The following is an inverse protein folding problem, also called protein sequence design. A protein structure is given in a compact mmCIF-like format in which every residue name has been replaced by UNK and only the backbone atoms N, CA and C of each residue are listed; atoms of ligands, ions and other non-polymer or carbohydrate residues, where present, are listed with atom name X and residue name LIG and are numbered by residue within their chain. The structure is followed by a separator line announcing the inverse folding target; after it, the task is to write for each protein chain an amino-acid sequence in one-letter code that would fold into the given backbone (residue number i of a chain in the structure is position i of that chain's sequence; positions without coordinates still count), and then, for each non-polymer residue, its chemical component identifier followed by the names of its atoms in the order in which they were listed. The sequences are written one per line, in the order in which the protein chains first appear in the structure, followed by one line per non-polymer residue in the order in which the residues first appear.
data_IF_697704232448
#
_entry.id   IF_697704232448
#
_cell.length_a   1.000
_cell.length_b   1.000
_cell.length_c   1.000
_cell.angle_alpha   90.00
_cell.angle_beta   90.00
_cell.angle_gamma   90.00
#
_symmetry.space_group_name_H-M   'P 1'
#
loop_
_entity.id
_entity.type
_entity.pdbx_description
1 polymer ?
#
# COMPACT_ATOMS: atom_id res chain seq x y z
N UNK A 1 -21.94 8.58 -29.05
CA UNK A 1 -21.35 8.76 -27.60
C UNK A 1 -19.79 9.77 -27.31
N UNK A 2 -20.39 10.19 -26.38
CA UNK A 2 -19.12 10.77 -25.88
C UNK A 2 -18.01 10.15 -25.06
N UNK A 3 -16.94 9.52 -24.98
CA UNK A 3 -16.33 8.81 -24.23
C UNK A 3 -16.36 9.59 -22.45
N UNK A 4 -16.92 9.23 -21.61
CA UNK A 4 -16.72 9.66 -20.79
C UNK A 4 -15.64 9.57 -19.47
N UNK A 5 -15.30 10.95 -19.22
CA UNK A 5 -13.73 11.00 -18.55
C UNK A 5 -13.55 9.98 -17.33
N UNK A 6 -12.50 9.59 -17.28
CA UNK A 6 -12.25 8.06 -16.41
C UNK A 6 -11.79 8.93 -15.05
N UNK A 7 -11.51 10.19 -15.31
CA UNK A 7 -11.06 10.91 -13.79
C UNK A 7 -12.82 11.24 -12.93
N UNK A 8 -13.59 12.01 -14.14
CA UNK A 8 -15.09 12.60 -13.78
C UNK A 8 -16.16 11.25 -13.32
N UNK A 9 -15.64 9.57 -13.93
CA UNK A 9 -16.38 8.36 -13.44
C UNK A 9 -15.57 8.12 -12.00
N UNK A 10 -14.70 7.96 -12.12
CA UNK A 10 -14.08 7.33 -10.78
C UNK A 10 -14.50 8.79 -9.78
N UNK A 11 -14.15 10.33 -9.80
CA UNK A 11 -14.98 10.90 -8.79
C UNK A 11 -16.47 11.07 -8.72
N UNK A 12 -17.17 10.94 -9.21
CA UNK A 12 -18.60 10.42 -9.66
C UNK A 12 -19.20 9.19 -8.71
N UNK A 13 -18.23 7.72 -9.25
CA UNK A 13 -18.62 6.60 -8.39
C UNK A 13 -18.02 7.09 -6.47
N UNK A 14 -17.01 7.71 -6.51
CA UNK A 14 -16.75 8.38 -5.06
C UNK A 14 -17.27 8.97 -4.54
N UNK A 15 -18.04 10.22 -5.35
CA UNK A 15 -18.71 11.07 -4.12
C UNK A 15 -20.00 9.94 -4.38
N UNK A 16 -20.29 8.96 -5.00
CA UNK A 16 -22.10 8.47 -5.12
C UNK A 16 -21.23 7.34 -3.90
N UNK A 17 -20.59 6.66 -3.68
CA UNK A 17 -20.34 5.92 -2.61
C UNK A 17 -20.41 6.79 -1.36
N UNK A 18 -19.52 7.66 -1.41
CA UNK A 18 -19.30 8.61 -0.29
C UNK A 18 -20.54 9.05 0.16
N UNK A 19 -21.21 9.57 -0.80
CA UNK A 19 -22.62 10.34 -0.25
C UNK A 19 -23.27 9.53 0.80
N UNK A 20 -23.49 8.04 0.25
CA UNK A 20 -23.90 7.19 0.92
C UNK A 20 -23.72 7.34 2.58
N UNK A 21 -22.37 7.74 3.25
CA UNK A 21 -21.99 7.96 4.45
C UNK A 21 -22.69 9.52 4.64
N UNK A 22 -23.56 9.34 6.36
CA UNK A 22 -23.80 10.50 6.99
C UNK A 22 -22.90 11.45 6.81
N UNK A 23 -23.09 12.64 6.81
CA UNK A 23 -22.39 13.71 6.70
C UNK A 23 -21.43 14.18 5.49
N UNK A 24 -21.57 13.38 4.33
CA UNK A 24 -20.43 13.16 3.62
C UNK A 24 -20.22 14.80 2.83
N UNK A 25 -21.12 15.69 3.29
CA UNK A 25 -20.80 17.13 2.94
C UNK A 25 -19.98 17.67 3.71
N UNK A 26 -19.29 17.35 5.39
CA UNK A 26 -17.61 17.60 6.14
C UNK A 26 -17.22 17.25 5.51
N UNK A 27 -16.94 15.77 4.49
CA UNK A 27 -15.60 15.92 3.76
C UNK A 27 -15.32 17.08 2.29
N UNK A 28 -16.45 17.81 2.22
CA UNK A 28 -16.31 18.65 1.51
C UNK A 28 -15.66 20.11 2.18
N UNK A 29 -16.37 20.73 3.46
CA UNK A 29 -16.90 21.61 3.80
C UNK A 29 -15.60 21.86 5.30
N UNK A 30 -15.38 20.95 6.10
CA UNK A 30 -14.78 20.61 6.89
C UNK A 30 -13.27 20.73 6.40
N UNK A 31 -11.76 21.84 6.26
CA UNK A 31 -10.66 21.77 6.32
C UNK A 31 -10.41 20.58 6.38
N UNK A 32 -10.58 19.90 7.45
CA UNK A 32 -9.28 18.70 7.77
C UNK A 32 -9.96 17.43 7.11
N UNK A 33 -11.35 17.10 6.94
CA UNK A 33 -12.08 16.43 6.20
C UNK A 33 -11.77 16.61 4.70
N UNK A 34 -11.57 17.41 4.26
CA UNK A 34 -11.39 17.76 2.98
C UNK A 34 -10.06 17.55 2.38
N UNK A 35 -9.17 17.71 3.43
CA UNK A 35 -7.19 17.41 3.36
C UNK A 35 -7.27 15.84 3.58
N UNK A 36 -8.16 14.95 4.29
CA UNK A 36 -8.14 13.74 4.43
C UNK A 36 -9.10 13.00 3.44
N UNK A 37 -9.86 13.41 2.69
CA UNK A 37 -9.83 13.05 1.41
C UNK A 37 -9.69 13.17 0.49
N UNK A 38 -9.25 14.46 -0.17
CA UNK A 38 -7.63 14.31 -1.07
C UNK A 38 -6.97 13.55 -1.01
N UNK A 39 -6.18 13.22 0.31
CA UNK A 39 -5.29 12.29 0.68
C UNK A 39 -5.52 10.70 0.00
N UNK A 40 -7.00 10.55 0.59
CA UNK A 40 -7.31 9.38 -0.10
C UNK A 40 -7.14 8.85 -0.99
N UNK A 41 -8.07 9.97 -2.50
CA UNK A 41 -8.42 10.06 -3.52
C UNK A 41 -6.59 9.99 -4.25
N UNK A 42 -6.22 10.91 -3.63
CA UNK A 42 -4.90 10.79 -4.55
C UNK A 42 -3.58 9.59 -4.15
N UNK A 43 -3.67 8.83 -2.84
CA UNK A 43 -3.20 7.79 -3.03
C UNK A 43 -3.67 6.60 -3.85
N UNK A 44 -5.00 6.43 -3.81
CA UNK A 44 -5.79 5.41 -4.63
C UNK A 44 -5.56 5.34 -5.46
N UNK A 45 -5.59 6.93 -6.27
CA UNK A 45 -5.45 7.26 -7.94
C UNK A 45 -4.23 6.83 -8.15
N UNK A 46 -2.53 7.15 -7.84
CA UNK A 46 -2.09 6.78 -8.14
C UNK A 46 -1.43 4.93 -7.96
N UNK A 47 -1.64 4.85 -7.32
CA UNK A 47 -1.31 3.50 -7.17
C UNK A 47 -2.40 2.87 -8.13
N UNK A 48 -3.46 3.24 -8.68
CA UNK A 48 -4.60 2.37 -9.66
C UNK A 48 -3.78 2.97 -11.02
N UNK A 49 -3.50 4.10 -11.10
CA UNK A 49 -2.70 5.07 -12.36
C UNK A 49 -1.17 3.73 -12.22
N UNK A 50 -0.60 3.90 -11.38
CA UNK A 50 0.77 3.23 -11.16
C UNK A 50 0.63 1.83 -12.36
N UNK A 51 -0.28 1.22 -11.63
CA UNK A 51 -0.77 -0.52 -11.98
C UNK A 51 -1.20 -0.37 -13.39
N UNK A 52 -1.97 0.39 -13.63
CA UNK A 52 -2.57 0.40 -15.34
C UNK A 52 -1.16 0.99 -15.98
N UNK A 53 -0.69 1.98 -15.97
CA UNK A 53 0.62 1.90 -16.56
C UNK A 53 1.25 1.33 -16.79
N UNK A 54 1.78 -0.18 -15.84
CA UNK A 54 2.43 -1.06 -16.02
C UNK A 54 1.79 -2.19 -16.58
N UNK A 55 0.76 -2.42 -16.61
CA UNK A 55 -0.42 -3.91 -16.91
C UNK A 55 -0.51 -3.45 -18.15
N UNK A 56 -0.83 -2.07 -18.63
CA UNK A 56 -1.89 -2.32 -20.05
C UNK A 56 -0.66 -1.42 -20.93
N UNK A 57 0.49 -0.73 -20.23
CA UNK A 57 1.43 -0.02 -21.44
C UNK A 57 3.10 -0.42 -21.55
N UNK A 58 3.29 -0.81 -20.13
CA UNK A 58 4.70 -1.02 -20.05
C UNK A 58 4.98 -2.73 -20.69
N UNK A 59 4.13 -3.77 -20.14
CA UNK A 59 4.12 -4.88 -20.53
C UNK A 59 4.22 -5.34 -21.62
N UNK A 60 2.90 -4.63 -21.98
CA UNK A 60 2.38 -4.56 -23.78
C UNK A 60 3.89 -4.47 -24.54
N UNK A 61 4.04 -3.16 -24.30
CA UNK A 61 5.58 -2.76 -24.83
C UNK A 61 6.52 -3.33 -24.92
N UNK A 62 6.87 -4.21 -23.80
CA UNK A 62 8.20 -4.99 -23.46
C UNK A 62 7.85 -6.28 -23.76
N UNK A 63 6.69 -6.97 -24.46
CA UNK A 63 6.45 -7.78 -25.32
C UNK A 63 6.65 -7.83 -26.61
N UNK A 64 6.02 -6.54 -26.91
CA UNK A 64 6.32 -6.51 -28.45
C UNK A 64 7.38 -6.35 -29.24
N UNK A 65 8.23 -5.34 -28.32
CA UNK A 65 9.68 -5.02 -28.32
C UNK A 65 10.39 -6.96 -28.75
N UNK A 66 10.30 -8.15 -27.87
CA UNK A 66 10.43 -8.97 -27.81
C UNK A 66 10.07 -9.91 -29.10
N UNK A 67 9.21 -9.77 -29.37
CA UNK A 67 8.77 -10.00 -30.69
C UNK A 67 8.87 -9.60 -31.73
N UNK A 68 9.33 -8.14 -32.11
CA UNK A 68 9.90 -7.83 -32.88
C UNK A 68 11.66 -7.84 -33.07
N UNK A 69 12.51 -8.22 -32.05
CA UNK A 69 13.39 -8.23 -32.05
C UNK A 69 13.50 -10.35 -32.56
N UNK A 70 12.72 -11.04 -31.99
CA UNK A 70 12.53 -12.09 -32.53
C UNK A 70 12.07 -12.50 -33.95
N UNK A 71 11.38 -11.87 -34.57
CA UNK A 71 11.59 -11.42 -35.85
C UNK A 71 12.62 -10.56 -36.68
N UNK A 72 13.36 -9.63 -36.38
CA UNK A 72 14.73 -9.25 -36.61
C UNK A 72 15.70 -10.69 -36.90
N UNK A 73 15.92 -11.72 -35.93
CA UNK A 73 16.88 -12.50 -35.27
C UNK A 73 16.15 -13.71 -36.25
N UNK A 74 14.93 -13.45 -36.55
CA UNK A 74 14.36 -15.03 -37.59
C UNK A 74 14.96 -14.58 -38.97
N UNK A 75 14.95 -13.47 -39.57
CA UNK A 75 15.49 -13.12 -40.70
C UNK A 75 16.84 -12.33 -40.87
N UNK A 76 17.35 -12.43 -39.84
CA UNK A 76 18.88 -12.33 -40.16
C UNK A 76 19.99 -12.99 -40.70
N UNK A 77 20.92 -12.63 -41.86
CA UNK A 77 21.79 -13.15 -41.80
C UNK A 77 22.86 -13.88 -41.40
N UNK A 78 22.59 -13.29 -40.12
CA UNK A 78 23.57 -13.86 -38.87
C UNK A 78 22.60 -15.19 -38.11
N UNK A 79 21.81 -14.99 -38.44
CA UNK A 79 20.78 -15.99 -37.20
C UNK A 79 21.80 -16.98 -37.04
N UNK A 80 22.59 -17.79 -37.67
CA UNK A 80 23.67 -19.47 -37.23
C UNK A 80 24.57 -18.72 -36.52
N UNK A 81 24.54 -17.72 -36.80
CA UNK A 81 25.99 -16.95 -35.42
C UNK A 81 25.55 -16.92 -34.00
N UNK A 82 24.17 -16.42 -34.00
CA UNK A 82 23.58 -15.59 -33.12
C UNK A 82 22.67 -16.84 -31.94
N UNK A 83 23.17 -17.54 -30.98
CA UNK A 83 22.20 -18.48 -30.32
C UNK A 83 21.64 -18.10 -29.00
N UNK A 84 20.76 -16.90 -28.97
CA UNK A 84 19.48 -16.74 -28.27
C UNK A 84 18.59 -17.33 -27.74
N UNK A 85 18.20 -18.23 -26.86
CA UNK A 85 16.94 -18.82 -26.73
C UNK A 85 15.45 -17.85 -26.31
N UNK A 86 14.13 -18.51 -26.58
CA UNK A 86 13.25 -17.75 -26.57
C UNK A 86 12.71 -17.40 -24.81
N UNK A 87 14.03 -17.74 -23.62
CA UNK A 87 13.60 -16.83 -22.52
C UNK A 87 14.53 -15.87 -22.81
N UNK A 88 15.30 -15.54 -22.96
CA UNK A 88 16.58 -14.79 -23.62
C UNK A 88 16.11 -13.06 -24.15
N UNK A 89 14.87 -13.76 -24.94
CA UNK A 89 14.28 -12.70 -25.68
C UNK A 89 12.98 -12.23 -25.16
N UNK A 90 12.62 -12.93 -23.57
CA UNK A 90 11.83 -12.78 -22.62
C UNK A 90 12.61 -11.66 -21.59
N UNK A 91 13.64 -11.61 -21.29
CA UNK A 91 14.09 -11.47 -20.22
C UNK A 91 13.60 -9.65 -20.01
N UNK A 92 13.51 -8.83 -21.20
CA UNK A 92 13.08 -7.52 -20.73
C UNK A 92 11.99 -7.46 -20.47
N UNK A 93 10.77 -7.70 -20.87
CA UNK A 93 9.93 -8.05 -19.94
C UNK A 93 9.58 -8.80 -18.56
N UNK A 94 10.18 -9.98 -18.05
CA UNK A 94 10.77 -10.23 -16.40
C UNK A 94 11.35 -8.86 -15.89
N UNK A 95 12.25 -8.22 -16.51
CA UNK A 95 12.90 -6.63 -16.31
C UNK A 95 11.79 -5.53 -15.64
N UNK A 96 10.87 -5.58 -16.63
CA UNK A 96 9.73 -4.79 -16.34
C UNK A 96 9.12 -4.69 -15.24
N UNK A 97 8.99 -6.35 -15.65
CA UNK A 97 7.67 -6.18 -14.35
C UNK A 97 8.71 -6.37 -12.51
N UNK A 98 10.14 -6.64 -12.97
CA UNK A 98 11.07 -6.64 -11.16
C UNK A 98 11.17 -5.00 -11.43
N UNK A 99 11.28 -4.02 -12.17
CA UNK A 99 11.44 -2.54 -12.17
C UNK A 99 9.65 -2.37 -11.41
N UNK A 100 8.45 -2.84 -11.81
CA UNK A 100 7.35 -2.45 -11.20
C UNK A 100 7.59 -2.91 -9.92
N UNK A 101 7.84 -3.74 -9.52
CA UNK A 101 8.03 -3.85 -8.05
C UNK A 101 9.07 -2.75 -6.81
N UNK A 102 9.83 -2.36 -7.95
CA UNK A 102 10.67 -1.05 -7.32
C UNK A 102 9.79 0.41 -7.05
N UNK A 103 9.44 0.19 -8.01
CA UNK A 103 8.05 1.48 -8.23
C UNK A 103 6.98 1.42 -6.97
N UNK A 104 6.34 0.27 -6.96
CA UNK A 104 5.34 -0.62 -6.20
C UNK A 104 6.31 -0.08 -4.53
N UNK A 105 6.97 -0.78 -3.86
CA UNK A 105 7.81 -0.20 -2.94
C UNK A 105 8.02 1.39 -2.84
N UNK A 106 8.04 2.05 -3.31
CA UNK A 106 8.36 3.53 -3.25
C UNK A 106 7.24 4.01 -3.06
N UNK A 107 6.10 3.34 -3.77
CA UNK A 107 4.65 4.35 -3.77
C UNK A 107 4.26 4.02 -1.96
N UNK A 108 4.59 2.26 -1.69
CA UNK A 108 3.83 1.98 -0.24
C UNK A 108 4.90 3.08 0.53
N UNK A 109 5.92 3.12 0.11
CA UNK A 109 7.01 3.82 1.32
C UNK A 109 6.42 5.63 1.44
N UNK A 110 6.28 6.21 0.83
CA UNK A 110 6.19 7.84 0.10
C UNK A 110 3.95 7.62 1.17
N UNK A 111 3.55 6.30 0.66
CA UNK A 111 2.29 6.65 1.94
C UNK A 111 2.24 6.12 3.54
N UNK A 112 3.27 5.20 3.51
CA UNK A 112 3.67 5.21 4.83
C UNK A 112 4.24 6.63 6.00
N UNK A 113 4.55 7.72 4.86
CA UNK A 113 5.32 8.33 5.42
C UNK A 113 4.32 9.59 5.65
N UNK A 114 3.27 9.14 4.49
CA UNK A 114 2.01 11.02 3.94
C UNK A 114 0.67 10.53 5.46
N UNK A 115 0.66 9.11 5.50
CA UNK A 115 -0.34 8.66 6.50
C UNK A 115 -0.14 8.99 7.55
N UNK A 116 0.91 8.66 8.31
CA UNK A 116 1.05 9.05 9.67
C UNK A 116 1.22 10.74 9.50
N UNK A 117 2.05 11.31 8.85
CA UNK A 117 1.53 12.69 8.84
C UNK A 117 0.26 13.39 9.17
N UNK A 118 -0.85 13.08 7.93
CA UNK A 118 -2.04 13.08 8.15
C UNK A 118 -2.70 12.21 9.11
N UNK A 119 -2.46 11.13 9.79
CA UNK A 119 -3.45 11.07 11.49
C UNK A 119 -2.67 11.72 12.60
N UNK A 120 -1.73 12.45 12.46
CA UNK A 120 -1.02 13.26 13.61
C UNK A 120 -1.76 14.51 13.21
N UNK A 121 -1.78 15.21 12.19
CA UNK A 121 -2.83 16.34 12.26
C UNK A 121 -4.32 15.65 12.42
N UNK A 122 -4.53 15.16 11.93
CA UNK A 122 -6.72 14.79 12.23
C UNK A 122 -6.84 14.75 13.63
N UNK A 123 -5.67 14.10 14.16
CA UNK A 123 -6.14 13.42 15.61
C UNK A 123 -5.95 14.67 16.52
N UNK A 124 -4.84 15.76 16.19
CA UNK A 124 -4.31 16.60 16.97
C UNK A 124 -5.80 18.05 17.12
N UNK A 125 -6.41 17.87 16.25
CA UNK A 125 -8.12 18.67 16.46
C UNK A 125 -9.07 17.93 17.68
N UNK A 126 -8.70 16.67 17.81
CA UNK A 126 -9.54 15.78 18.49
C UNK A 126 -9.11 15.78 20.21
N UNK A 127 -7.97 16.02 20.27
CA UNK A 127 -7.48 15.87 22.02
C UNK A 127 -6.87 17.33 22.23
N UNK A 128 -6.91 17.69 23.61
CA UNK A 128 -6.61 18.64 24.21
C UNK A 128 -5.54 18.86 24.23
N UNK A 129 -4.48 20.37 24.23
CA UNK A 129 -3.40 21.14 23.46
C UNK A 129 -2.23 20.05 24.15
N UNK A 130 -2.35 19.19 25.00
CA UNK A 130 -1.17 18.42 25.40
C UNK A 130 -1.43 16.55 25.63
N UNK A 131 -2.35 16.44 25.37
CA UNK A 131 -2.95 15.24 25.01
C UNK A 131 -2.54 14.00 24.47
N UNK A 132 -2.21 14.31 23.31
CA UNK A 132 -2.05 13.92 21.92
C UNK A 132 -0.32 13.17 21.70
N UNK A 133 -0.07 12.36 21.69
CA UNK A 133 1.12 11.67 21.37
C UNK A 133 0.99 11.25 19.70
N UNK A 134 2.05 11.43 18.94
CA UNK A 134 2.39 11.05 17.37
C UNK A 134 2.02 9.69 17.41
N UNK A 135 1.36 9.46 16.12
CA UNK A 135 1.52 8.30 16.06
C UNK A 135 2.06 7.01 16.14
N UNK A 136 3.47 7.68 15.45
CA UNK A 136 4.87 6.46 15.41
C UNK A 136 5.47 6.81 16.42
N UNK A 137 5.41 7.55 17.74
CA UNK A 137 5.97 7.50 19.44
C UNK A 137 5.13 6.37 19.73
N UNK A 138 3.73 6.77 20.08
CA UNK A 138 2.85 6.05 20.96
C UNK A 138 2.55 4.38 20.00
N UNK A 139 2.65 3.87 18.84
CA UNK A 139 2.78 3.03 18.56
C UNK A 139 3.94 2.27 18.90
N UNK A 140 4.70 2.55 19.17
CA UNK A 140 6.51 2.42 19.58
C UNK A 140 6.33 1.93 21.07
N UNK A 141 5.59 2.52 21.42
CA UNK A 141 5.46 2.38 23.29
C UNK A 141 4.40 1.73 23.88
N UNK A 142 3.67 1.75 23.05
CA UNK A 142 2.45 0.71 23.33
C UNK A 142 2.23 -0.70 23.39
N UNK A 143 2.83 -0.62 21.57
CA UNK A 143 2.64 -2.17 20.92
C UNK A 143 4.04 -2.54 20.16
N UNK A 144 5.04 -1.89 20.36
CA UNK A 144 6.49 -2.13 19.96
C UNK A 144 6.58 -2.31 18.57
N UNK A 145 5.82 -0.90 18.10
CA UNK A 145 5.86 -1.31 16.52
C UNK A 145 6.45 0.33 15.93
N UNK A 146 7.14 0.00 15.38
CA UNK A 146 7.59 1.34 14.18
C UNK A 146 7.08 1.10 12.62
N UNK A 147 6.38 2.01 12.54
CA UNK A 147 5.57 1.74 11.09
C UNK A 147 6.47 1.50 9.91
N UNK A 148 7.66 1.98 9.93
CA UNK A 148 8.07 2.25 8.33
C UNK A 148 8.90 0.19 8.49
N UNK A 149 8.66 -0.58 9.56
CA UNK A 149 9.18 -1.81 9.53
C UNK A 149 8.10 -2.73 9.41
N UNK A 150 6.63 -2.25 9.67
CA UNK A 150 5.30 -3.24 9.00
C UNK A 150 5.33 -3.59 8.20
N UNK A 151 6.34 -3.06 6.98
CA UNK A 151 6.48 -3.54 5.57
C UNK A 151 6.65 -5.59 5.78
N UNK A 152 7.44 -5.39 6.61
CA UNK A 152 7.39 -6.67 7.00
C UNK A 152 6.05 -7.84 7.66
N UNK A 153 5.18 -7.13 8.27
CA UNK A 153 3.92 -7.79 8.77
C UNK A 153 2.84 -7.96 7.97
N UNK A 154 2.73 -7.92 6.71
CA UNK A 154 1.78 -8.42 5.48
C UNK A 154 2.35 -8.55 4.44
N UNK A 155 2.14 -9.24 4.10
CA UNK A 155 2.17 -10.71 2.94
C UNK A 155 2.87 -10.10 1.39
N UNK A 156 2.02 -9.00 1.08
CA UNK A 156 2.07 -8.65 -0.08
C UNK A 156 2.93 -7.13 0.13
N UNK A 157 3.28 -6.98 0.92
CA UNK A 157 4.60 -5.86 0.93
C UNK A 157 5.62 -6.11 1.33
N UNK A 158 5.55 -7.10 2.08
CA UNK A 158 7.02 -8.12 2.72
C UNK A 158 7.73 -9.07 0.94
N UNK A 159 6.43 -9.39 0.29
CA UNK A 159 6.93 -9.64 -0.92
C UNK A 159 7.60 -8.77 -1.74
N UNK A 160 6.70 -7.28 -2.01
CA UNK A 160 7.13 -6.28 -3.12
C UNK A 160 8.57 -5.70 -2.41
N UNK A 161 8.29 -5.85 -1.16
CA UNK A 161 10.14 -4.95 -0.38
C UNK A 161 11.09 -6.24 -0.59
N UNK A 162 10.65 -7.66 -0.99
CA UNK A 162 11.92 -8.27 -0.94
C UNK A 162 12.40 -8.77 -2.31
N UNK A 163 11.53 -8.72 -3.20
CA UNK A 163 11.61 -8.09 -4.37
C UNK A 163 12.11 -7.45 -5.27
N UNK A 164 11.89 -6.02 -4.76
CA UNK A 164 12.26 -4.68 -4.60
C UNK A 164 14.08 -4.75 -4.40
N UNK A 165 14.32 -5.04 -3.17
CA UNK A 165 15.47 -5.21 -2.77
C UNK A 165 16.59 -6.48 -3.46
N UNK A 166 16.11 -7.13 -3.53
CA UNK A 166 16.70 -8.16 -4.86
C UNK A 166 17.20 -7.59 -6.35
N UNK A 167 16.25 -6.92 -6.79
CA UNK A 167 16.61 -5.84 -8.22
C UNK A 167 17.53 -5.33 -7.62
N UNK A 168 17.56 -4.37 -6.00
CA UNK A 168 18.22 -2.84 -6.39
C UNK A 168 19.77 -3.80 -5.61
N UNK A 169 19.87 -4.85 -4.96
CA UNK A 169 21.03 -5.18 -4.38
C UNK A 169 21.89 -6.48 -4.84
N UNK A 170 21.10 -7.32 -5.98
CA UNK A 170 21.29 -8.40 -6.20
C UNK A 170 21.02 -8.84 -8.13
N UNK A 171 20.61 -7.40 -8.60
CA UNK A 171 20.40 -7.54 -9.88
C UNK A 171 19.64 -8.65 -10.38
N UNK A 172 18.57 -8.64 -9.28
CA UNK A 172 17.16 -9.37 -9.65
C UNK A 172 17.57 -11.08 -9.03
N UNK A 173 18.57 -11.38 -8.88
CA UNK A 173 18.76 -12.46 -8.34
C UNK A 173 17.73 -13.02 -6.76
N UNK A 174 17.13 -14.05 -6.86
CA UNK A 174 16.43 -14.68 -5.07
C UNK A 174 17.51 -14.97 -4.38
N UNK A 175 18.48 -14.10 -3.72
CA UNK A 175 19.51 -13.98 -2.95
C UNK A 175 19.34 -13.92 -1.75
N UNK A 176 18.62 -12.52 -1.56
CA UNK A 176 18.41 -12.17 -0.21
C UNK A 176 17.65 -12.33 1.06
N UNK A 177 18.47 -12.38 2.16
CA UNK A 177 18.23 -13.06 3.48
C UNK A 177 17.20 -12.05 3.99
N UNK A 178 16.40 -12.70 4.94
CA UNK A 178 15.97 -13.86 4.89
C UNK A 178 15.12 -14.24 3.71
N UNK A 179 15.37 -15.57 3.04
CA UNK A 179 14.41 -15.71 1.68
C UNK A 179 12.89 -15.97 2.05
N UNK A 180 12.01 -15.87 0.95
CA UNK A 180 10.62 -15.02 1.22
C UNK A 180 9.97 -16.77 1.10
N UNK A 181 9.08 -17.15 1.97
CA UNK A 181 8.86 -18.52 1.70
C UNK A 181 8.46 -19.02 0.04
N UNK A 182 7.70 -17.86 -0.84
CA UNK A 182 7.39 -17.92 -1.94
C UNK A 182 8.10 -18.10 -2.91
N UNK A 183 9.90 -18.17 -2.00
CA UNK A 183 10.61 -18.07 -2.86
C UNK A 183 12.04 -19.23 -2.83
N UNK A 184 11.66 -19.99 -1.94
CA UNK A 184 12.49 -21.19 -1.10
C UNK A 184 12.77 -22.27 -2.09
N UNK A 185 12.26 -22.55 -3.47
CA UNK A 185 12.33 -23.14 -4.17
C UNK A 185 13.14 -22.64 -5.44
N UNK A 186 13.20 -21.11 -5.69
CA UNK A 186 13.78 -20.29 -7.10
C UNK A 186 15.40 -20.73 -7.11
N UNK A 187 15.48 -20.66 -8.34
CA UNK A 187 17.12 -21.01 -8.62
C UNK A 187 17.75 -19.95 -8.59
N UNK A 188 18.80 -19.80 -7.68
CA UNK A 188 19.68 -18.56 -7.12
C UNK A 188 20.72 -18.11 -8.21
N UNK A 189 20.42 -18.73 -9.50
CA UNK A 189 21.21 -18.64 -10.50
C UNK A 189 20.28 -17.95 -11.79
N UNK A 190 19.21 -17.88 -11.10
CA UNK A 190 18.29 -17.00 -12.20
C UNK A 190 17.85 -15.83 -11.62
N UNK A 191 17.96 -14.96 -12.59
CA UNK A 191 16.73 -13.82 -12.06
C UNK A 191 15.29 -13.79 -11.62
N UNK A 192 14.40 -13.37 -10.86
CA UNK A 192 12.70 -13.47 -11.02
C UNK A 192 12.54 -13.33 -12.13
N UNK A 193 11.50 -14.50 -12.22
CA UNK A 193 10.51 -14.27 -13.88
C UNK A 193 9.57 -14.62 -12.56
N UNK A 194 8.93 -13.49 -13.04
CA UNK A 194 6.92 -13.21 -12.09
C UNK A 194 6.30 -12.98 -13.55
N UNK A 195 4.97 -13.47 -13.43
CA UNK A 195 4.26 -13.20 -14.68
C UNK A 195 3.84 -12.07 -14.30
N UNK A 196 2.83 -11.39 -15.56
CA UNK A 196 2.21 -9.49 -15.22
C UNK A 196 0.58 -10.22 -14.29
N UNK A 197 0.14 -11.52 -14.46
CA UNK A 197 -1.18 -11.64 -13.32
C UNK A 197 -0.28 -11.91 -11.93
N UNK A 198 0.32 -12.45 -11.75
CA UNK A 198 0.76 -12.09 -10.41
C UNK A 198 1.32 -11.05 -9.77
N UNK A 199 1.78 -10.10 -10.75
CA UNK A 199 2.55 -8.86 -10.58
C UNK A 199 1.35 -7.70 -10.18
N UNK A 200 0.33 -8.16 -11.00
CA UNK A 200 -1.31 -7.24 -10.92
C UNK A 200 -1.87 -8.01 -8.93
N UNK A 201 -1.92 -8.65 -9.27
CA UNK A 201 -1.93 -9.31 -7.88
C UNK A 201 -1.70 -8.74 -6.98
N UNK A 202 -0.84 -8.99 -6.66
CA UNK A 202 0.50 -8.29 -5.79
C UNK A 202 -0.08 -7.07 -5.21
N UNK A 203 -0.17 -5.98 -6.74
CA UNK A 203 -0.56 -4.32 -6.62
C UNK A 203 -2.09 -4.04 -6.03
N UNK A 204 -2.99 -5.62 -6.46
CA UNK A 204 -4.31 -5.04 -5.74
C UNK A 204 -3.93 -5.84 -4.71
N UNK A 205 -3.67 -6.41 -3.82
CA UNK A 205 -2.65 -6.93 -2.51
C UNK A 205 -2.62 -5.44 -2.32
N UNK A 206 -1.61 -4.86 -2.60
CA UNK A 206 -0.93 -3.49 -1.88
C UNK A 206 -1.97 -2.50 -1.51
N UNK A 207 -2.36 -2.17 -2.69
CA UNK A 207 -3.58 -1.42 -2.34
C UNK A 207 -4.95 -1.82 -1.17
N UNK A 208 -5.51 -3.01 -0.88
CA UNK A 208 -5.99 -3.60 -0.17
C UNK A 208 -5.63 -2.81 1.56
N UNK A 209 -4.04 -3.58 1.64
CA UNK A 209 -3.28 -3.49 2.36
C UNK A 209 -3.24 -2.02 2.93
N UNK A 210 -2.95 -0.97 2.21
CA UNK A 210 -3.03 0.71 2.18
C UNK A 210 -4.25 0.67 3.15
N UNK A 211 -5.25 0.48 2.95
CA UNK A 211 -6.83 0.69 3.29
C UNK A 211 -7.03 -0.13 4.86
N UNK A 212 -6.06 -1.46 4.41
CA UNK A 212 -6.41 -1.86 6.86
C UNK A 212 -5.23 -0.96 7.19
N UNK A 213 -4.33 -0.56 6.82
CA UNK A 213 -3.32 0.37 7.67
C UNK A 213 -3.57 1.61 8.16
N UNK A 214 -4.58 1.82 7.07
CA UNK A 214 -5.78 3.49 7.41
C UNK A 214 -6.78 2.94 8.22
N UNK A 215 -7.17 2.01 8.57
CA UNK A 215 -8.17 1.46 9.78
C UNK A 215 -7.50 1.08 10.73
N UNK A 216 -6.19 0.40 10.77
CA UNK A 216 -5.31 0.25 11.57
C UNK A 216 -5.51 1.52 12.50
N UNK A 217 -4.51 2.53 11.57
CA UNK A 217 -4.10 3.77 12.17
C UNK A 217 -5.14 4.58 12.96
N UNK A 218 -6.77 4.35 12.56
CA UNK A 218 -7.82 5.20 13.18
C UNK A 218 -7.80 4.38 14.70
N UNK A 219 -8.13 2.82 14.58
CA UNK A 219 -8.22 2.53 15.82
C UNK A 219 -7.32 2.84 16.94
N UNK A 220 -5.68 3.20 16.29
CA UNK A 220 -4.04 3.62 17.35
C UNK A 220 -4.77 4.58 17.97
N UNK A 221 -5.65 5.75 17.05
CA UNK A 221 -5.95 7.16 17.71
C UNK A 221 -7.09 7.16 18.79
N UNK A 222 -8.13 6.50 18.17
CA UNK A 222 -9.29 5.83 19.29
C UNK A 222 -9.05 5.24 20.36
N UNK A 223 -7.90 4.65 20.40
CA UNK A 223 -6.93 3.48 21.59
C UNK A 223 -6.41 4.55 22.15
N UNK A 224 -5.62 5.37 21.80
CA UNK A 224 -5.19 6.50 22.32
C UNK A 224 -6.44 7.78 22.88
N UNK A 225 -7.27 7.92 22.25
CA UNK A 225 -8.28 8.64 22.73
C UNK A 225 -9.32 8.02 24.09
N UNK A 226 -9.20 6.75 23.90
CA UNK A 226 -9.98 6.39 25.17
C UNK A 226 -8.91 5.98 26.08
N UNK A 227 -7.72 6.00 26.07
CA UNK A 227 -7.11 6.35 27.26
C UNK A 227 -6.77 7.95 27.96
N UNK A 228 -7.57 8.90 27.61
CA UNK A 228 -7.26 10.03 28.28
C UNK A 228 -8.01 9.95 29.38
N UNK A 229 -7.65 11.03 30.75
CA UNK A 229 -8.33 11.36 31.77
C UNK A 229 -9.69 11.10 31.96
N UNK A 230 -10.25 10.25 32.12
CA UNK A 230 -11.99 10.55 32.37
C UNK A 230 -12.46 11.78 32.42
N UNK A 231 -12.09 12.88 33.15
CA UNK A 231 -12.69 14.39 33.33
C UNK A 231 -13.13 14.56 32.10
N UNK A 232 -12.50 14.34 30.85
CA UNK A 232 -12.29 14.87 29.26
C UNK A 232 -13.30 13.98 29.02
N UNK A 233 -13.81 12.88 29.38
CA UNK A 233 -14.30 11.83 28.53
C UNK A 233 -16.03 12.09 28.99
N UNK A 234 -15.97 12.40 30.28
CA UNK A 234 -17.25 12.36 30.52
C UNK A 234 -18.13 13.73 30.20
N UNK A 235 -17.36 14.25 30.24
CA UNK A 235 -18.27 15.62 29.35
C UNK A 235 -18.33 15.10 27.61
N UNK A 236 -18.23 14.27 27.36
CA UNK A 236 -18.45 13.92 25.98
C UNK A 236 -18.93 12.26 25.96
N UNK A 237 -19.21 11.39 26.72
CA UNK A 237 -19.85 10.71 26.83
C UNK A 237 -21.38 10.64 27.29
N UNK A 238 -22.67 10.18 27.10
CA UNK A 238 -23.74 9.95 26.84
C UNK A 238 -24.36 9.41 28.60
N UNK A 239 -25.11 10.14 29.44
CA UNK A 239 -24.99 9.91 30.74
C UNK A 239 -25.21 8.15 30.77
N UNK A 240 -24.96 7.67 31.77
CA UNK A 240 -24.67 5.97 31.94
C UNK A 240 -23.59 5.45 31.40
N UNK A 241 -22.53 6.14 31.10
CA UNK A 241 -21.40 4.96 30.92
C UNK A 241 -20.17 5.03 31.75
N UNK A 242 -19.72 3.65 32.38
CA UNK A 242 -19.12 3.57 33.57
C UNK A 242 -17.45 3.60 33.25
N UNK A 243 -16.16 3.46 33.96
CA UNK A 243 -14.70 3.20 33.75
C UNK A 243 -14.74 1.72 33.20
N UNK A 244 -15.53 1.02 33.64
CA UNK A 244 -15.63 -0.29 33.21
C UNK A 244 -15.55 -0.40 31.90
N UNK A 245 -16.54 0.31 31.39
CA UNK A 245 -16.97 0.66 29.77
C UNK A 245 -15.51 0.86 29.33
N UNK A 246 -15.26 1.92 29.39
CA UNK A 246 -14.09 2.63 28.84
C UNK A 246 -13.26 1.77 28.53
N UNK A 247 -12.62 0.83 29.71
CA UNK A 247 -11.68 -0.09 29.70
C UNK A 247 -12.02 -1.05 28.53
N UNK A 248 -13.35 -1.68 28.96
CA UNK A 248 -13.92 -2.68 27.61
C UNK A 248 -13.42 -2.11 26.58
N UNK A 249 -13.62 -0.89 25.98
CA UNK A 249 -13.33 -0.35 24.66
C UNK A 249 -12.25 -0.03 24.53
N UNK A 250 -11.46 0.20 25.40
CA UNK A 250 -10.27 0.46 25.26
C UNK A 250 -9.46 -1.05 24.77
N UNK A 251 -9.62 -2.24 25.41
CA UNK A 251 -9.31 -3.52 25.46
C UNK A 251 -9.51 -3.83 23.91
N UNK A 252 -10.95 -3.50 23.41
CA UNK A 252 -11.21 -4.33 22.23
C UNK A 252 -10.38 -3.37 21.01
N UNK A 253 -10.38 -2.64 21.48
CA UNK A 253 -9.50 -1.72 20.53
C UNK A 253 -8.14 -1.93 20.34
N UNK A 254 -7.44 -2.30 21.37
CA UNK A 254 -6.03 -3.30 21.29
C UNK A 254 -6.08 -4.48 20.73
N UNK A 255 -6.85 -5.35 20.80
CA UNK A 255 -7.12 -6.55 20.50
C UNK A 255 -7.18 -6.58 18.63
N UNK A 256 -8.11 -5.51 18.70
CA UNK A 256 -8.34 -5.37 16.80
C UNK A 256 -6.57 -4.34 16.17
N UNK A 257 -6.51 -4.04 16.83
CA UNK A 257 -5.05 -3.04 16.40
C UNK A 257 -3.83 -4.36 15.98
N UNK A 258 -3.73 -5.01 17.20
CA UNK A 258 -2.47 -6.41 17.38
C UNK A 258 -3.00 -7.36 16.15
N UNK A 259 -4.40 -7.72 16.14
CA UNK A 259 -5.32 -8.67 14.73
C UNK A 259 -4.56 -7.91 13.06
N UNK A 260 -4.72 -6.37 13.17
CA UNK A 260 -4.94 -5.69 11.65
C UNK A 260 -2.94 -5.47 11.83
N UNK A 261 -2.00 -5.06 12.69
CA UNK A 261 -1.04 -5.14 12.82
C UNK A 261 -0.08 -6.49 12.34
N UNK A 262 -0.91 -7.75 12.78
CA UNK A 262 -0.74 -9.35 12.60
C UNK A 262 0.83 -9.09 14.19
N UNK A 263 0.45 -9.01 14.67
CA UNK A 263 1.23 -8.92 16.95
C UNK A 263 0.80 -9.61 17.54
#
# INVERSE_FOLDING_TARGET
MKKQNSIDLLVDNLASQFSNIKNFELTQNDPMGNKFFNFIVKHSSELEAFKNLFVHYYLPASIKSSQDFSRELKFSKYKSLIKINADELKENYFETIRLGYVGAFHKYETYIKSISKIMDEFFLDLFDENDYQNIEPYLKENFNLELKKTINNFPASEKINWIANCVKHYDGYPVKQPVLHSFNTADKNEKIKIEAKEFREDLDDLIRQNQTLLSALFLVGFHQFAGQEQSNIKEQLSEGKTEEDVKAVRSKLEESIKFLFNI
#
